data_IF_674593361163
#
_entry.id   IF_674593361163
#
_cell.length_a   1.000
_cell.length_b   1.000
_cell.length_c   1.000
_cell.angle_alpha   90.00
_cell.angle_beta   90.00
_cell.angle_gamma   90.00
#
_symmetry.space_group_name_H-M   'P 1'
#
loop_
_entity.id
_entity.type
_entity.pdbx_description
1 polymer ?
#
# COMPACT_ATOMS: atom_id res chain seq x y z
N UNK A 1 4.85 26.16 4.18
CA UNK A 1 5.12 24.71 3.79
C UNK A 1 4.78 23.45 4.45
N UNK A 2 4.11 22.78 3.75
CA UNK A 2 3.15 21.34 4.40
C UNK A 2 4.11 19.99 3.83
N UNK A 3 4.78 19.75 5.02
CA UNK A 3 5.82 18.68 4.69
C UNK A 3 5.23 17.22 4.94
N UNK A 4 4.88 16.49 3.89
CA UNK A 4 4.40 15.18 4.24
C UNK A 4 5.73 14.10 4.46
N UNK A 5 5.74 13.83 5.38
CA UNK A 5 6.85 12.96 5.52
C UNK A 5 6.27 11.80 5.16
N UNK A 6 6.70 11.07 3.95
CA UNK A 6 5.90 10.18 3.45
C UNK A 6 7.12 9.25 3.93
N UNK A 7 8.38 9.23 4.03
CA UNK A 7 9.14 7.95 4.70
C UNK A 7 8.90 7.48 5.91
N UNK A 8 8.78 8.25 6.74
CA UNK A 8 7.90 7.99 8.40
C UNK A 8 6.81 7.19 8.04
N UNK A 9 5.62 7.49 7.19
CA UNK A 9 4.64 7.21 7.16
C UNK A 9 4.40 5.45 6.29
N UNK A 10 5.88 5.06 5.55
CA UNK A 10 5.72 4.61 4.64
C UNK A 10 6.43 3.34 6.06
N UNK A 11 7.44 3.50 7.18
CA UNK A 11 7.65 2.82 7.81
C UNK A 11 6.44 2.30 9.16
N UNK A 12 5.70 3.24 9.11
CA UNK A 12 4.35 2.85 9.84
C UNK A 12 3.23 2.13 9.24
N UNK A 13 3.40 2.02 8.33
CA UNK A 13 2.65 0.76 7.22
C UNK A 13 3.37 -0.68 7.68
N UNK A 14 4.37 -0.29 7.41
CA UNK A 14 5.38 -1.62 7.61
C UNK A 14 5.41 -2.05 9.11
N UNK A 15 5.32 -1.62 10.06
CA UNK A 15 5.23 -1.95 11.53
C UNK A 15 4.00 -1.99 12.01
N UNK A 16 2.63 -1.95 10.86
CA UNK A 16 1.35 -1.71 10.97
C UNK A 16 0.59 -1.84 10.03
N UNK A 17 0.92 -2.89 9.23
CA UNK A 17 0.30 -3.68 7.85
C UNK A 17 -1.20 -3.73 7.71
N UNK A 18 -1.56 -3.84 9.29
CA UNK A 18 -3.26 -3.94 9.07
C UNK A 18 -3.81 -3.01 8.92
N UNK A 19 -3.23 -1.85 8.38
CA UNK A 19 -4.02 -0.30 7.55
C UNK A 19 -4.15 -0.69 6.09
N UNK A 20 -3.54 -2.02 5.50
CA UNK A 20 -3.97 -2.37 4.50
C UNK A 20 -5.08 -3.06 3.79
N UNK A 21 -5.67 -3.69 5.42
CA UNK A 21 -6.74 -4.11 5.15
C UNK A 21 -6.03 -5.85 5.86
N UNK A 22 -7.17 -6.98 5.53
CA UNK A 22 -6.77 -8.41 6.09
C UNK A 22 -6.08 -8.99 4.93
N UNK A 23 -5.35 -10.01 5.10
CA UNK A 23 -4.34 -10.54 4.22
C UNK A 23 -3.27 -9.38 3.20
N UNK A 24 -2.85 -8.23 4.25
CA UNK A 24 -2.06 -7.29 3.45
C UNK A 24 -0.55 -7.99 3.46
N UNK A 25 0.00 -7.51 2.43
CA UNK A 25 1.47 -7.54 2.00
C UNK A 25 2.82 -6.54 1.92
N UNK A 26 3.17 -5.96 2.52
CA UNK A 26 3.71 -4.96 2.96
C UNK A 26 6.08 -5.56 2.22
N UNK A 27 6.02 -6.69 2.67
CA UNK A 27 7.33 -6.99 1.43
C UNK A 27 7.21 -7.76 0.17
N UNK A 28 6.33 -8.14 -0.82
CA UNK A 28 5.81 -9.13 -1.90
C UNK A 28 5.45 -7.95 -2.57
N UNK A 29 5.99 -7.58 -3.99
CA UNK A 29 5.03 -7.09 -5.26
C UNK A 29 3.98 -8.15 -5.49
N UNK A 30 2.78 -7.35 -5.82
CA UNK A 30 1.48 -7.50 -5.98
C UNK A 30 1.69 -7.84 -7.99
N UNK A 31 2.40 -7.33 -8.37
CA UNK A 31 3.09 -7.75 -9.94
C UNK A 31 3.98 -9.42 -9.86
N UNK A 32 4.54 -9.77 -8.72
CA UNK A 32 4.90 -10.71 -8.88
C UNK A 32 4.47 -11.71 -7.86
N UNK A 33 3.28 -11.94 -7.51
CA UNK A 33 2.56 -13.14 -6.25
C UNK A 33 1.49 -13.31 -7.41
N UNK A 34 1.84 -14.47 -8.15
CA UNK A 34 1.01 -15.84 -8.87
C UNK A 34 0.04 -16.20 -7.57
N UNK A 35 -1.27 -15.48 -7.93
CA UNK A 35 -2.06 -16.81 -6.82
C UNK A 35 -1.95 -18.47 -7.54
N UNK A 36 -0.52 -19.18 -7.23
CA UNK A 36 -0.54 -20.53 -7.50
C UNK A 36 -1.79 -21.35 -6.85
N UNK A 37 -3.22 -21.28 -7.12
CA UNK A 37 -4.12 -22.20 -6.43
C UNK A 37 -3.97 -23.28 -7.66
N UNK A 38 -3.35 -24.18 -8.18
CA UNK A 38 -4.23 -24.95 -9.70
C UNK A 38 -5.20 -24.64 -10.45
N UNK A 39 -4.42 -24.50 -11.36
CA UNK A 39 -4.63 -24.90 -12.57
C UNK A 39 -5.65 -23.32 -13.45
N UNK A 40 -5.47 -22.56 -12.69
CA UNK A 40 -6.12 -21.22 -13.56
C UNK A 40 -4.91 -20.23 -12.91
N UNK A 41 -3.93 -19.61 -14.01
CA UNK A 41 -3.47 -18.05 -13.85
C UNK A 41 -4.45 -17.21 -13.31
N UNK A 42 -4.58 -16.87 -12.04
CA UNK A 42 -5.73 -15.60 -11.43
C UNK A 42 -5.16 -14.23 -11.42
N UNK A 43 -5.18 -13.44 -12.68
CA UNK A 43 -4.70 -12.20 -12.77
C UNK A 43 -5.19 -11.60 -11.98
N UNK A 44 -5.31 -11.65 -10.78
CA UNK A 44 -6.00 -10.95 -9.59
C UNK A 44 -4.90 -10.94 -8.24
N UNK A 45 -3.62 -10.55 -8.39
CA UNK A 45 -3.34 -10.06 -7.48
C UNK A 45 -4.01 -8.86 -6.95
N UNK A 46 -5.33 -8.67 -6.01
CA UNK A 46 -5.57 -7.79 -4.87
C UNK A 46 -4.76 -6.74 -4.77
N UNK A 47 -4.41 -5.79 -5.87
CA UNK A 47 -3.92 -4.52 -5.38
C UNK A 47 -4.57 -3.48 -3.81
N UNK A 48 -5.60 -4.03 -3.68
CA UNK A 48 -6.52 -3.48 -2.79
C UNK A 48 -5.85 -3.58 -0.94
N UNK A 49 -4.75 -4.54 -0.69
CA UNK A 49 -3.55 -5.34 0.23
C UNK A 49 -2.42 -5.01 0.20
N UNK A 50 -1.84 -4.87 -1.16
CA UNK A 50 -0.31 -4.84 -1.00
C UNK A 50 -0.13 -3.49 -1.04
N UNK A 51 1.32 -3.42 -0.26
CA UNK A 51 1.91 -1.91 -0.43
C UNK A 51 3.15 -1.58 -1.72
N UNK A 52 2.82 -2.40 -2.25
CA UNK A 52 4.19 -2.58 -3.65
C UNK A 52 3.41 -2.88 -4.78
N UNK A 53 3.25 -2.39 -6.05
CA UNK A 53 2.58 -2.79 -6.94
C UNK A 53 3.88 -3.71 -7.85
N UNK A 54 4.95 -3.25 -8.11
CA UNK A 54 5.87 -3.78 -8.40
C UNK A 54 7.17 -3.73 -7.28
N UNK A 55 8.82 -3.58 -7.88
CA UNK A 55 9.91 -3.88 -7.15
C UNK A 55 10.06 -2.29 -6.50
N UNK A 56 9.57 -1.10 -7.51
CA UNK A 56 9.78 0.23 -7.39
C UNK A 56 8.73 0.79 -7.10
N UNK A 57 7.38 0.73 -7.47
CA UNK A 57 6.12 1.17 -7.57
C UNK A 57 4.95 0.97 -6.18
N UNK A 58 4.62 1.83 -5.60
CA UNK A 58 3.49 1.55 -4.65
C UNK A 58 2.07 1.18 -5.57
N UNK A 59 1.33 0.43 -5.30
CA UNK A 59 0.03 -0.24 -5.25
C UNK A 59 -0.89 1.26 -4.90
N UNK A 60 -1.79 0.97 -6.01
CA UNK A 60 -2.85 1.93 -6.24
C UNK A 60 -3.49 2.62 -4.46
N UNK A 61 -3.82 1.36 -3.60
CA UNK A 61 -3.87 1.39 -2.29
C UNK A 61 -3.28 2.47 -1.47
N UNK A 62 -1.68 2.44 -1.58
CA UNK A 62 -1.14 2.62 -0.65
C UNK A 62 -0.95 4.29 -0.75
N UNK A 63 -0.95 4.75 -2.23
CA UNK A 63 -0.71 5.82 -3.02
C UNK A 63 -2.38 6.62 -2.22
N UNK A 64 -3.36 6.02 -2.08
CA UNK A 64 -4.71 6.27 -1.40
C UNK A 64 -4.42 6.61 0.01
N UNK A 65 -3.38 5.45 0.54
CA UNK A 65 -3.39 5.97 2.34
C UNK A 65 -2.37 7.47 2.08
N UNK A 66 -1.23 7.24 1.39
CA UNK A 66 -0.67 8.62 1.54
C UNK A 66 -1.00 9.80 1.42
N UNK A 67 -1.89 10.08 0.30
CA UNK A 67 -2.97 10.91 -0.31
C UNK A 67 -4.06 11.39 1.03
N UNK A 68 -4.06 10.73 1.59
CA UNK A 68 -5.39 10.62 3.09
C UNK A 68 -4.84 10.89 4.12
N UNK A 69 -3.36 10.85 4.49
CA UNK A 69 -2.62 11.16 4.91
C UNK A 69 -2.27 12.81 5.22
N UNK A 70 -1.62 12.81 3.91
CA UNK A 70 -1.16 14.65 3.50
C UNK A 70 -2.61 15.23 3.60
N UNK A 71 -4.40 15.03 2.88
CA UNK A 71 -5.03 15.44 3.62
C UNK A 71 -5.95 15.44 4.55
N UNK A 72 -5.40 14.56 5.49
CA UNK A 72 -6.10 15.09 6.96
C UNK A 72 -4.87 16.02 7.50
N UNK A 73 -3.47 15.73 7.00
CA UNK A 73 -2.99 16.94 7.95
C UNK A 73 -3.17 18.42 7.59
N UNK A 74 -3.02 18.60 6.07
CA UNK A 74 -3.90 19.83 5.74
C UNK A 74 -4.89 20.06 6.14
N UNK A 75 -5.98 19.80 6.36
CA UNK A 75 -7.65 19.62 7.13
C UNK A 75 -6.75 20.36 8.52
N UNK A 76 -6.23 19.10 8.95
CA UNK A 76 -5.79 19.53 10.78
C UNK A 76 -5.07 20.88 11.15
N UNK A 77 -4.67 21.34 9.65
CA UNK A 77 -4.00 22.97 9.71
C UNK A 77 -4.99 24.41 10.31
N UNK A 78 -6.49 23.68 9.57
CA UNK A 78 -7.49 24.62 9.98
C UNK A 78 -8.17 24.55 10.79
#
# INVERSE_FOLDING_TARGET
MLLVDNEAYITTIHTSPGILGSGCNVTAAACGATPVTSCTASTNASYGVYLYADDRHLAPTAHRLMGDNAYNKIKARW
#
